data_IF_798894778755
#
_entry.id   IF_798894778755
#
_cell.length_a   1.000
_cell.length_b   1.000
_cell.length_c   1.000
_cell.angle_alpha   90.00
_cell.angle_beta   90.00
_cell.angle_gamma   90.00
#
_symmetry.space_group_name_H-M   'P 1'
#
loop_
_entity.id
_entity.type
_entity.pdbx_description
1 polymer ?
#
# COMPACT_ATOMS: atom_id res chain seq x y z
N UNK A 1 4.25 -19.37 -10.95
CA UNK A 1 3.59 -18.92 -12.48
C UNK A 1 4.04 -18.77 -13.49
N UNK A 2 4.37 -17.16 -14.31
CA UNK A 2 4.47 -17.23 -15.02
C UNK A 2 6.04 -17.47 -15.47
N UNK A 3 7.20 -17.70 -14.53
CA UNK A 3 8.16 -18.45 -14.81
C UNK A 3 9.26 -17.39 -15.34
N UNK A 4 9.00 -15.80 -15.16
CA UNK A 4 9.96 -14.61 -15.13
C UNK A 4 10.30 -14.31 -14.19
N UNK A 5 12.16 -13.61 -14.12
CA UNK A 5 12.57 -13.16 -13.07
C UNK A 5 11.81 -11.69 -12.84
N UNK A 6 12.55 -11.60 -11.17
CA UNK A 6 12.46 -10.39 -10.66
C UNK A 6 12.40 -9.29 -11.40
N UNK A 7 13.34 -9.19 -12.04
CA UNK A 7 13.77 -7.78 -13.75
C UNK A 7 13.24 -7.33 -14.25
N UNK A 8 11.96 -8.91 -14.53
CA UNK A 8 11.90 -8.61 -15.84
C UNK A 8 10.81 -7.17 -16.15
N UNK A 9 11.31 -7.46 -17.60
CA UNK A 9 10.33 -5.95 -18.30
C UNK A 9 8.80 -6.32 -18.23
N UNK A 10 8.19 -5.21 -18.30
CA UNK A 10 6.54 -5.13 -18.36
C UNK A 10 6.52 -6.26 -19.92
N UNK A 11 7.08 -5.99 -21.02
CA UNK A 11 7.37 -6.75 -22.29
C UNK A 11 7.43 -8.23 -22.29
N UNK A 12 8.58 -8.31 -21.69
CA UNK A 12 8.84 -10.03 -21.04
C UNK A 12 7.81 -10.36 -20.16
N UNK A 13 7.07 -9.68 -19.17
CA UNK A 13 5.89 -10.64 -18.85
C UNK A 13 4.91 -10.93 -19.53
N UNK A 14 4.63 -9.33 -20.37
CA UNK A 14 3.63 -10.10 -21.22
C UNK A 14 3.51 -10.86 -22.51
N UNK A 15 4.71 -10.73 -22.41
CA UNK A 15 5.21 -12.27 -23.65
C UNK A 15 5.29 -13.64 -23.07
N UNK A 16 5.87 -13.99 -21.63
CA UNK A 16 5.23 -15.03 -21.33
C UNK A 16 4.05 -15.25 -20.96
N UNK A 17 3.12 -14.79 -20.11
CA UNK A 17 1.51 -14.38 -20.08
C UNK A 17 1.75 -15.33 -21.31
N UNK A 18 1.72 -14.21 -22.68
CA UNK A 18 0.96 -14.84 -24.03
C UNK A 18 1.10 -15.85 -24.07
N UNK A 19 2.26 -16.72 -23.83
CA UNK A 19 3.47 -17.91 -24.27
C UNK A 19 1.89 -19.24 -23.35
N UNK A 20 2.17 -18.37 -21.85
CA UNK A 20 1.49 -19.96 -21.06
C UNK A 20 0.16 -19.60 -21.25
N UNK A 21 -0.52 -18.79 -21.29
CA UNK A 21 -1.98 -18.37 -21.83
C UNK A 21 -2.34 -19.16 -23.00
N UNK A 22 -1.12 -19.47 -23.88
CA UNK A 22 -1.60 -20.02 -25.33
C UNK A 22 -1.41 -21.84 -24.74
N UNK A 23 -0.66 -22.04 -24.13
CA UNK A 23 -0.05 -23.44 -23.66
C UNK A 23 -1.07 -24.28 -22.82
N UNK A 24 -2.66 -23.40 -22.19
CA UNK A 24 -3.12 -23.90 -21.26
C UNK A 24 -4.52 -22.88 -21.68
N UNK A 25 -4.11 -22.88 -23.23
CA UNK A 25 -5.81 -22.54 -23.30
C UNK A 25 -6.98 -23.71 -23.25
N UNK A 26 -8.24 -23.41 -22.39
CA UNK A 26 -9.35 -24.47 -22.22
C UNK A 26 -9.47 -25.12 -23.77
N UNK A 27 -9.71 -24.27 -24.90
CA UNK A 27 -10.13 -24.80 -25.88
C UNK A 27 -9.14 -25.22 -27.11
N UNK A 28 -7.88 -25.39 -26.69
CA UNK A 28 -6.60 -26.40 -26.83
C UNK A 28 -6.72 -27.42 -25.68
N UNK A 29 -7.53 -27.94 -24.79
CA UNK A 29 -7.09 -29.14 -24.24
C UNK A 29 -6.04 -28.61 -22.80
N UNK A 30 -6.37 -27.30 -22.11
CA UNK A 30 -5.28 -26.62 -21.47
C UNK A 30 -5.99 -26.99 -19.90
N UNK A 31 -5.26 -27.05 -18.87
CA UNK A 31 -5.76 -26.71 -17.61
C UNK A 31 -6.39 -25.66 -16.99
N UNK A 32 -7.68 -25.39 -16.70
CA UNK A 32 -8.44 -24.45 -16.30
C UNK A 32 -8.21 -23.78 -14.78
N UNK A 33 -6.94 -24.90 -13.97
CA UNK A 33 -6.31 -23.79 -13.21
C UNK A 33 -5.00 -22.92 -13.51
N UNK A 34 -4.66 -24.34 -14.09
CA UNK A 34 -3.48 -23.09 -14.29
C UNK A 34 -3.12 -21.96 -15.58
N UNK A 35 -4.64 -22.17 -16.18
CA UNK A 35 -5.09 -21.19 -16.80
C UNK A 35 -5.33 -19.30 -15.98
N UNK A 36 -6.34 -20.18 -14.76
CA UNK A 36 -6.77 -18.92 -13.51
C UNK A 36 -5.02 -18.40 -13.03
N UNK A 37 -4.30 -19.61 -12.61
CA UNK A 37 -2.91 -18.91 -12.27
C UNK A 37 -2.39 -17.90 -12.65
N UNK A 38 -2.39 -18.48 -14.18
CA UNK A 38 -1.29 -17.38 -15.21
C UNK A 38 -1.81 -16.51 -15.36
N UNK A 39 -3.42 -16.45 -15.10
CA UNK A 39 -4.38 -15.02 -15.81
C UNK A 39 -3.78 -14.00 -14.32
N UNK A 40 -4.01 -14.44 -12.71
CA UNK A 40 -3.87 -13.92 -11.57
C UNK A 40 -2.82 -13.60 -11.48
N UNK A 41 -1.57 -14.39 -11.68
CA UNK A 41 -0.51 -13.47 -11.90
C UNK A 41 0.09 -12.79 -12.76
N UNK A 42 -0.63 -12.79 -14.24
CA UNK A 42 -0.89 -11.51 -14.63
C UNK A 42 -1.16 -10.25 -14.45
N UNK A 43 -2.24 -10.45 -14.11
CA UNK A 43 -3.49 -9.48 -13.56
C UNK A 43 -2.22 -8.38 -12.30
N UNK A 44 -1.85 -9.35 -11.28
CA UNK A 44 -0.50 -8.50 -10.43
C UNK A 44 0.47 -8.08 -11.27
N UNK A 45 1.13 -8.35 -11.93
CA UNK A 45 2.52 -8.19 -12.61
C UNK A 45 2.24 -7.33 -13.69
N UNK A 46 1.15 -7.51 -14.68
CA UNK A 46 1.45 -6.66 -15.65
C UNK A 46 0.91 -5.22 -15.54
N UNK A 47 0.24 -5.21 -14.20
CA UNK A 47 0.14 -3.63 -13.92
C UNK A 47 1.38 -3.52 -12.69
N UNK A 48 1.88 -1.57 -13.19
CA UNK A 48 2.59 -1.25 -12.36
C UNK A 48 2.72 -1.23 -11.07
N UNK A 49 1.58 -0.75 -10.36
CA UNK A 49 1.11 -0.68 -9.07
C UNK A 49 1.04 -1.95 -8.46
N UNK A 50 0.36 -2.69 -9.34
CA UNK A 50 0.20 -4.59 -8.74
C UNK A 50 1.70 -4.95 -8.52
N UNK A 51 2.23 -4.89 -9.14
CA UNK A 51 4.18 -5.31 -9.46
C UNK A 51 4.92 -4.34 -8.48
N UNK A 52 4.63 -3.47 -8.02
CA UNK A 52 5.27 -2.79 -7.26
C UNK A 52 4.77 -3.26 -5.65
N UNK A 53 3.88 -3.60 -5.67
CA UNK A 53 3.27 -3.95 -4.51
C UNK A 53 3.51 -5.41 -4.14
N UNK A 54 3.55 -6.18 -4.94
CA UNK A 54 4.22 -7.55 -4.89
C UNK A 54 5.64 -7.58 -4.78
N UNK A 55 6.55 -6.95 -5.43
CA UNK A 55 7.73 -6.47 -5.23
C UNK A 55 8.33 -6.16 -4.20
N UNK A 56 7.32 -5.79 -3.00
CA UNK A 56 7.74 -5.27 -1.83
C UNK A 56 6.98 -5.81 -0.56
N UNK A 57 6.22 -6.82 -1.14
CA UNK A 57 5.58 -6.99 0.23
C UNK A 57 5.27 -8.47 -0.19
N UNK A 58 5.44 -9.49 -1.24
CA UNK A 58 5.31 -10.34 -1.28
C UNK A 58 3.62 -11.08 -1.29
N UNK A 59 2.72 -10.17 -1.40
CA UNK A 59 1.04 -9.78 -1.49
C UNK A 59 0.67 -9.65 -3.23
N UNK A 60 -0.07 -10.40 -3.54
CA UNK A 60 -1.18 -10.33 -4.95
C UNK A 60 -1.80 -9.36 -4.77
N UNK A 61 -2.57 -9.46 -4.07
CA UNK A 61 -3.55 -8.38 -3.25
C UNK A 61 -3.67 -7.29 -2.52
N UNK A 62 -4.29 -5.91 -3.03
CA UNK A 62 -4.56 -5.49 -1.60
C UNK A 62 -5.04 -5.63 -0.61
N UNK A 63 -4.59 -5.65 0.96
CA UNK A 63 -5.55 -5.85 2.23
C UNK A 63 -7.15 -4.94 2.24
N UNK A 64 -7.91 -5.39 2.01
CA UNK A 64 -9.48 -4.77 1.96
C UNK A 64 -9.10 -3.20 2.76
N UNK A 65 -9.60 -2.23 2.33
CA UNK A 65 -9.50 -0.98 3.63
C UNK A 65 -10.13 -1.19 4.60
N UNK A 66 -11.24 -2.27 4.74
CA UNK A 66 -11.90 -2.38 6.18
C UNK A 66 -10.68 -2.92 7.38
N UNK A 67 -10.00 -3.81 6.70
CA UNK A 67 -8.83 -4.65 7.52
C UNK A 67 -8.17 -3.63 7.87
N UNK A 68 -7.20 -2.96 6.88
CA UNK A 68 -6.80 -1.97 7.48
C UNK A 68 -6.91 -1.17 8.21
N UNK A 69 -8.13 -0.43 7.90
CA UNK A 69 -8.59 0.24 8.74
C UNK A 69 -8.90 0.09 10.37
N UNK A 70 -9.22 -1.23 10.92
CA UNK A 70 -9.98 -1.73 11.96
C UNK A 70 -8.20 -1.95 12.61
N UNK A 71 -7.32 -2.50 11.91
CA UNK A 71 -5.82 -2.45 12.82
C UNK A 71 -5.37 -0.81 13.24
N UNK A 72 -5.49 -0.29 12.11
CA UNK A 72 -5.15 0.98 12.43
C UNK A 72 -5.86 1.72 13.52
N UNK A 73 -7.07 1.42 13.78
CA UNK A 73 -7.91 1.68 14.83
C UNK A 73 -7.24 1.06 16.16
N UNK A 74 -7.86 0.00 15.93
CA UNK A 74 -6.85 -1.03 17.04
C UNK A 74 -6.13 -0.87 17.60
N UNK A 75 -4.57 -0.07 16.99
CA UNK A 75 -3.55 -0.08 17.26
C UNK A 75 -3.27 1.21 18.05
N UNK A 76 -4.23 2.34 17.45
CA UNK A 76 -4.57 3.79 18.28
C UNK A 76 -5.11 4.07 19.11
N UNK A 77 -6.52 3.13 18.84
CA UNK A 77 -7.39 3.77 19.85
C UNK A 77 -6.95 3.17 20.80
N UNK A 78 -6.64 2.08 21.11
CA UNK A 78 -6.03 1.17 22.51
C UNK A 78 -5.57 1.66 23.41
N UNK A 79 -4.26 2.74 22.59
CA UNK A 79 -3.14 2.94 23.24
C UNK A 79 -3.74 4.66 23.72
N UNK A 80 -4.52 5.18 22.79
CA UNK A 80 -4.98 6.60 23.62
C UNK A 80 -6.65 5.91 25.01
N UNK A 81 -7.32 4.98 24.63
CA UNK A 81 -7.53 4.49 26.07
C UNK A 81 -6.86 4.23 27.36
N UNK A 82 -5.55 3.72 27.30
CA UNK A 82 -4.63 3.23 27.93
C UNK A 82 -4.05 4.67 28.67
N UNK A 83 -3.59 5.48 27.67
CA UNK A 83 -2.61 6.56 28.22
C UNK A 83 -3.58 7.91 28.31
N UNK A 84 -5.08 8.35 28.03
CA UNK A 84 -5.80 9.66 28.30
C UNK A 84 -6.86 8.91 28.86
N UNK A 85 -7.52 10.31 29.58
CA UNK A 85 -8.69 10.16 30.26
C UNK A 85 -9.79 10.50 29.39
N UNK A 86 -10.63 9.06 29.22
CA UNK A 86 -11.47 9.37 28.13
C UNK A 86 -12.58 10.28 28.36
N UNK A 87 -12.76 10.74 29.81
CA UNK A 87 -13.86 11.72 30.36
C UNK A 87 -13.60 13.06 29.63
N UNK A 88 -12.13 13.31 29.12
CA UNK A 88 -11.76 14.61 29.22
C UNK A 88 -10.92 14.58 28.04
N UNK A 89 -10.62 13.58 27.20
CA UNK A 89 -10.12 13.68 25.75
C UNK A 89 -10.93 13.27 24.41
N UNK A 90 -10.74 14.32 23.48
CA UNK A 90 -11.72 13.76 22.24
C UNK A 90 -10.22 12.82 21.17
N UNK A 91 -10.85 11.72 21.93
CA UNK A 91 -10.74 10.19 21.56
C UNK A 91 -10.69 10.41 19.93
N UNK A 92 -11.34 10.64 19.03
CA UNK A 92 -11.31 10.97 17.69
C UNK A 92 -10.39 11.98 17.33
N UNK A 93 -10.34 13.11 17.80
CA UNK A 93 -9.76 13.97 17.45
C UNK A 93 -8.22 13.83 17.24
N UNK A 94 -7.71 12.92 18.51
CA UNK A 94 -6.38 12.21 18.72
C UNK A 94 -6.06 11.06 17.71
N UNK A 95 -6.71 10.77 17.34
CA UNK A 95 -7.11 9.97 16.12
C UNK A 95 -6.51 10.78 14.43
N UNK A 96 -7.88 11.37 14.21
CA UNK A 96 -7.63 12.66 13.58
C UNK A 96 -5.69 12.97 13.42
N UNK A 97 -5.63 13.47 14.43
CA UNK A 97 -4.22 13.83 14.91
C UNK A 97 -3.25 12.96 14.60
N UNK A 98 -3.09 11.83 14.60
CA UNK A 98 -2.36 10.59 14.11
C UNK A 98 -2.02 10.51 12.90
N UNK A 99 -3.43 10.64 11.92
CA UNK A 99 -3.68 10.08 10.41
C UNK A 99 -3.11 11.53 10.47
N UNK A 100 -2.94 12.43 10.19
CA UNK A 100 -2.77 13.74 9.74
C UNK A 100 -1.21 13.77 9.98
N UNK A 101 -0.32 13.41 11.28
CA UNK A 101 0.40 13.26 11.84
C UNK A 101 1.49 12.66 10.23
N UNK A 102 0.81 10.86 10.44
CA UNK A 102 1.47 10.08 9.33
C UNK A 102 1.28 10.91 7.96
N UNK A 103 0.36 11.21 7.06
CA UNK A 103 -0.03 12.08 6.12
C UNK A 103 1.41 12.97 6.20
N UNK A 104 1.85 13.93 6.73
CA UNK A 104 3.23 14.85 6.72
C UNK A 104 4.73 14.16 6.87
N UNK A 105 4.59 12.98 7.60
CA UNK A 105 5.87 12.22 7.89
C UNK A 105 5.87 11.75 6.45
N UNK A 106 4.83 10.87 5.89
CA UNK A 106 4.94 10.43 4.25
C UNK A 106 5.61 11.00 3.64
N UNK A 107 4.60 12.67 3.67
CA UNK A 107 5.05 13.49 2.19
C UNK A 107 6.55 14.10 2.00
N UNK A 108 7.05 14.28 3.48
CA UNK A 108 8.56 14.89 3.84
C UNK A 108 9.26 13.26 3.29
N UNK A 109 9.30 12.05 3.56
CA UNK A 109 9.60 10.70 3.42
C UNK A 109 9.42 11.04 2.20
N UNK A 110 8.02 10.90 1.06
CA UNK A 110 8.48 10.83 -0.25
C UNK A 110 9.13 12.12 -1.16
N UNK A 111 9.06 13.36 -0.67
CA UNK A 111 10.01 14.26 -1.32
C UNK A 111 11.13 13.80 -1.15
N UNK A 112 11.65 13.29 -0.49
CA UNK A 112 12.87 13.10 0.04
C UNK A 112 13.64 11.67 -0.94
N UNK A 113 12.60 10.72 -0.78
CA UNK A 113 12.86 9.45 -1.67
C UNK A 113 12.86 10.30 -3.01
N UNK A 114 12.02 11.07 -3.74
CA UNK A 114 12.16 11.64 -5.19
C UNK A 114 13.57 11.95 -5.63
N UNK A 115 13.78 13.40 -3.92
CA UNK A 115 15.17 13.99 -4.90
C UNK A 115 16.54 13.12 -4.26
N UNK A 116 16.47 11.63 -3.65
CA UNK A 116 17.60 11.07 -3.86
C UNK A 116 17.27 10.10 -5.12
N UNK A 117 15.88 9.93 -5.96
CA UNK A 117 15.86 9.44 -7.01
C UNK A 117 16.94 10.22 -8.06
N UNK A 118 16.07 11.58 -8.28
CA UNK A 118 17.18 12.57 -9.26
C UNK A 118 18.63 12.60 -8.98
N UNK A 119 18.84 12.36 -8.10
CA UNK A 119 20.30 12.49 -7.45
C UNK A 119 21.14 11.21 -8.49
N UNK A 120 20.73 10.03 -8.00
CA UNK A 120 21.04 8.73 -8.69
C UNK A 120 20.96 8.92 -10.54
N UNK A 121 19.80 9.50 -11.17
CA UNK A 121 19.73 9.60 -12.68
C UNK A 121 20.82 10.56 -12.76
N UNK A 122 21.02 11.47 -12.31
CA UNK A 122 22.41 12.56 -12.53
C UNK A 122 23.27 12.53 -12.81
N UNK A 123 23.62 11.10 -11.65
CA UNK A 123 25.05 10.24 -11.77
C UNK A 123 24.85 9.28 -12.99
N UNK A 124 23.70 9.02 -13.29
CA UNK A 124 24.08 7.80 -14.54
C UNK A 124 24.07 8.80 -15.97
N UNK A 125 23.71 10.12 -15.92
CA UNK A 125 23.86 10.85 -17.26
C UNK A 125 25.06 11.08 -17.53
N UNK A 126 25.49 11.22 -16.04
CA UNK A 126 27.23 11.80 -15.99
C UNK A 126 28.26 10.47 -16.33
N UNK A 127 27.89 9.28 -15.99
CA UNK A 127 28.93 8.52 -16.01
C UNK A 127 29.27 7.83 -17.28
N UNK A 128 30.76 7.59 -17.64
CA UNK A 128 31.27 7.42 -18.98
C UNK A 128 31.92 5.99 -18.38
N UNK A 129 31.99 5.00 -19.13
CA UNK A 129 32.65 3.49 -18.54
C UNK A 129 33.91 3.23 -19.79
N UNK A 130 34.52 3.21 -19.73
CA UNK A 130 35.79 2.28 -20.97
C UNK A 130 35.74 0.98 -21.21
N UNK A 131 34.48 0.65 -20.51
CA UNK A 131 35.12 -0.61 -20.50
C UNK A 131 33.12 -1.44 -20.29
N UNK A 132 32.68 -2.58 -19.53
CA UNK A 132 32.06 -2.34 -18.96
C UNK A 132 31.47 -2.66 -17.84
N UNK A 133 29.89 -1.18 -17.94
CA UNK A 133 29.68 -0.61 -16.86
C UNK A 133 28.69 -1.11 -15.47
N UNK A 134 29.64 -1.86 -14.75
CA UNK A 134 28.58 -2.60 -13.47
C UNK A 134 28.17 -1.51 -12.95
N UNK A 135 28.99 -0.10 -12.58
CA UNK A 135 28.24 0.80 -11.68
C UNK A 135 26.99 1.13 -12.31
N UNK A 136 26.56 1.65 -13.41
CA UNK A 136 25.78 2.03 -13.80
C UNK A 136 24.23 1.00 -13.39
N UNK A 137 24.78 -0.29 -13.79
CA UNK A 137 23.57 -1.21 -12.56
C UNK A 137 23.40 -1.21 -11.89
N UNK A 138 24.32 -0.99 -10.76
CA UNK A 138 24.17 -0.49 -9.37
C UNK A 138 23.19 0.91 -9.46
N UNK A 139 23.62 1.68 -9.53
CA UNK A 139 22.95 2.89 -9.62
C UNK A 139 21.47 2.70 -10.02
N UNK A 140 21.20 1.85 -11.36
CA UNK A 140 19.75 1.70 -12.30
C UNK A 140 19.23 1.20 -10.75
N UNK A 141 19.60 0.49 -10.30
CA UNK A 141 18.86 -0.87 -9.25
C UNK A 141 18.26 0.21 -7.93
N UNK A 142 19.46 1.49 -7.68
CA UNK A 142 18.99 2.55 -6.54
C UNK A 142 17.89 3.52 -7.24
N UNK A 143 17.62 3.67 -8.68
CA UNK A 143 16.76 3.96 -9.52
C UNK A 143 15.31 3.85 -8.94
N UNK A 144 15.46 2.42 -9.36
CA UNK A 144 14.03 1.77 -9.43
C UNK A 144 13.79 1.38 -7.92
N UNK A 145 14.42 0.77 -6.83
CA UNK A 145 13.83 1.59 -5.39
C UNK A 145 13.25 2.32 -5.10
N UNK A 146 13.94 3.88 -5.47
CA UNK A 146 13.44 4.50 -5.24
C UNK A 146 11.98 5.16 -5.96
N UNK A 147 11.82 4.20 -6.96
CA UNK A 147 10.20 4.17 -7.89
C UNK A 147 9.60 3.66 -7.16
N UNK A 148 9.75 2.25 -6.46
CA UNK A 148 8.88 1.25 -5.75
C UNK A 148 9.03 2.16 -4.45
N UNK A 149 9.54 2.49 -3.49
CA UNK A 149 9.41 3.79 -2.84
C UNK A 149 8.42 4.50 -2.84
N UNK A 150 8.44 5.35 -3.69
CA UNK A 150 7.53 5.99 -4.24
C UNK A 150 5.92 5.81 -4.19
N UNK A 151 5.72 4.33 -5.03
CA UNK A 151 4.36 3.83 -5.73
C UNK A 151 4.21 3.57 -3.60
N UNK A 152 4.63 3.14 -3.09
CA UNK A 152 4.57 2.58 -1.49
C UNK A 152 3.77 4.05 -0.82
N UNK A 153 4.72 5.13 -0.96
CA UNK A 153 4.15 6.59 -0.23
C UNK A 153 2.61 6.91 -0.76
N UNK A 154 2.44 6.73 -2.35
CA UNK A 154 1.51 7.25 -2.71
C UNK A 154 0.16 6.18 -2.11
N UNK A 155 0.22 5.14 -1.94
CA UNK A 155 -0.69 3.76 -1.43
C UNK A 155 -1.39 4.33 0.06
N UNK A 156 0.27 4.66 0.48
CA UNK A 156 -0.38 4.95 2.15
C UNK A 156 -0.78 6.32 2.59
N UNK A 157 -0.51 7.31 1.74
CA UNK A 157 -1.21 8.64 1.71
C UNK A 157 -2.94 8.74 1.27
N UNK A 158 -2.99 7.82 0.20
CA UNK A 158 -4.30 7.57 -0.09
C UNK A 158 -4.86 6.88 1.18
N UNK A 159 -4.49 5.78 1.62
CA UNK A 159 -4.91 4.72 2.60
C UNK A 159 -5.51 6.04 3.91
N UNK A 160 -4.16 6.79 4.37
CA UNK A 160 -4.42 7.73 5.33
C UNK A 160 -5.18 8.61 5.23
N UNK A 161 -5.49 9.49 3.51
CA UNK A 161 -6.70 9.97 3.27
C UNK A 161 -7.86 9.48 3.59
N UNK A 162 -8.22 7.98 3.10
CA UNK A 162 -9.69 7.59 3.24
C UNK A 162 -9.75 7.22 5.12
N UNK A 163 -8.72 6.83 5.31
CA UNK A 163 -9.17 7.13 7.26
C UNK A 163 -9.51 8.51 7.93
N UNK A 164 -9.07 9.60 7.27
CA UNK A 164 -9.31 10.83 8.06
C UNK A 164 -11.07 10.85 7.75
N UNK A 165 -11.36 10.42 6.54
CA UNK A 165 -12.49 10.70 5.58
C UNK A 165 -13.67 9.93 6.64
N UNK A 166 -13.32 8.32 6.51
CA UNK A 166 -13.85 7.27 7.42
C UNK A 166 -14.40 8.61 9.24
N UNK A 167 -13.32 9.06 9.34
CA UNK A 167 -13.13 9.17 11.03
C UNK A 167 -13.94 10.56 10.85
N UNK A 168 -14.33 11.28 10.03
CA UNK A 168 -15.34 12.72 10.20
C UNK A 168 -16.65 12.30 9.82
N UNK A 169 -16.73 10.63 9.88
CA UNK A 169 -17.88 10.36 9.74
C UNK A 169 -18.53 10.61 11.50
N UNK A 170 -17.30 9.98 12.48
CA UNK A 170 -17.56 10.22 13.94
C UNK A 170 -16.94 11.44 14.68
N UNK A 171 -18.16 11.37 15.67
CA UNK A 171 -18.03 12.49 16.29
C UNK A 171 -17.77 11.45 18.54
N UNK A 172 -17.31 12.08 18.84
CA UNK A 172 -16.58 11.66 20.47
C UNK A 172 -17.30 12.91 21.25
N UNK A 173 -18.77 12.29 22.00
CA UNK A 173 -19.22 12.97 22.91
C UNK A 173 -18.31 12.96 24.44
N UNK A 174 -17.71 13.27 25.33
CA UNK A 174 -16.71 13.52 26.28
C UNK A 174 -17.50 14.16 27.56
N UNK A 175 -18.80 14.38 27.60
CA UNK A 175 -19.60 15.30 28.68
C UNK A 175 -19.80 13.87 29.53
N UNK A 176 -19.06 14.52 30.66
CA UNK A 176 -18.94 13.90 32.21
C UNK A 176 -20.43 13.44 32.92
N UNK A 177 -21.51 14.11 32.02
CA UNK A 177 -22.76 13.84 32.81
C UNK A 177 -23.29 12.67 32.07
N UNK A 178 -23.04 11.79 31.12
CA UNK A 178 -23.09 10.57 30.87
C UNK A 178 -23.34 9.13 31.99
N UNK A 179 -24.42 9.29 32.88
CA UNK A 179 -24.43 8.61 34.09
C UNK A 179 -24.21 6.99 33.31
N UNK A 180 -23.64 6.22 34.35
CA UNK A 180 -23.32 4.48 33.66
C UNK A 180 -24.03 3.59 33.66
N UNK A 181 -25.69 3.87 34.18
CA UNK A 181 -27.31 3.27 33.34
C UNK A 181 -27.06 3.18 32.01
N UNK A 182 -26.49 3.68 30.60
CA UNK A 182 -26.78 4.01 29.40
C UNK A 182 -25.83 2.83 28.76
N UNK A 183 -24.81 2.52 29.18
CA UNK A 183 -23.60 2.34 28.49
C UNK A 183 -24.14 1.26 27.41
N UNK A 184 -25.54 0.14 27.60
CA UNK A 184 -25.66 -1.07 26.68
C UNK A 184 -26.62 -0.53 25.86
N UNK A 185 -27.05 1.00 25.68
CA UNK A 185 -27.90 1.36 24.77
C UNK A 185 -27.25 1.99 23.51
N UNK A 186 -26.04 2.61 24.06
CA UNK A 186 -25.19 2.86 22.71
C UNK A 186 -24.62 2.20 21.81
N UNK A 187 -25.01 0.97 22.01
CA UNK A 187 -24.28 -0.39 21.02
C UNK A 187 -25.24 -1.06 20.26
N UNK A 188 -26.09 -0.18 19.89
CA UNK A 188 -26.76 -0.44 18.37
C UNK A 188 -25.78 -0.13 17.10
N UNK A 189 -25.11 -1.24 16.78
CA UNK A 189 -24.96 -0.83 15.26
C UNK A 189 -26.09 -0.49 14.47
N UNK A 190 -26.30 1.02 13.88
CA UNK A 190 -26.93 1.09 12.86
C UNK A 190 -26.02 0.39 11.72
N UNK A 191 -26.83 -0.93 11.61
CA UNK A 191 -26.91 -1.66 10.38
C UNK A 191 -27.65 -1.19 9.19
N UNK A 192 -27.07 -0.11 8.73
CA UNK A 192 -27.82 0.67 7.55
C UNK A 192 -26.35 1.47 6.26
N UNK A 193 -25.91 0.84 5.60
CA UNK A 193 -25.79 1.28 4.28
C UNK A 193 -25.37 -0.30 4.03
#
# INVERSE_FOLDING_TARGET
>A
SLGVDKGASADEIKKAYRKKASEHHPDKGGDNEKMTEITRAYGVLGNEKGRARYDSTGKEEEEPFDKRFQEFIQMFLLKLIETNNVDSTDLIGELKKIARQNIRGTEVAKKDCLARKKRFEKVLMRLEAKGENRIAGIIQMNVDNCKMEDGNYEDHLEFMGNVLECLDGYEYNYDTNLADENIGQYITWNKSI
#
